data_IF_616862251065
#
_entry.id   IF_616862251065
#
_cell.length_a   1.000
_cell.length_b   1.000
_cell.length_c   1.000
_cell.angle_alpha   90.00
_cell.angle_beta   90.00
_cell.angle_gamma   90.00
#
_symmetry.space_group_name_H-M   'P 1'
#
loop_
_entity.id
_entity.type
_entity.pdbx_description
1 polymer ?
#
# COMPACT_ATOMS: atom_id res chain seq x y z
N UNK A 1 11.75 -9.70 -17.03
CA UNK A 1 11.68 -8.50 -17.36
C UNK A 1 10.17 -7.85 -17.90
N UNK A 2 9.66 -7.17 -16.92
CA UNK A 2 9.00 -6.20 -17.72
C UNK A 2 8.57 -4.77 -17.24
N UNK A 3 8.85 -3.85 -18.57
CA UNK A 3 8.61 -2.92 -18.86
C UNK A 3 7.60 -2.43 -19.46
N UNK A 4 6.28 -1.92 -18.58
CA UNK A 4 5.07 -1.68 -18.40
C UNK A 4 5.30 -0.07 -19.19
N UNK A 5 4.87 0.19 -20.64
CA UNK A 5 4.12 0.48 -21.18
C UNK A 5 2.69 1.48 -21.05
N UNK A 6 3.00 2.35 -21.01
CA UNK A 6 2.06 3.15 -20.95
C UNK A 6 0.80 3.63 -21.72
N UNK A 7 -0.16 3.54 -21.39
CA UNK A 7 -1.52 4.43 -22.03
C UNK A 7 -2.29 3.74 -23.03
N UNK A 8 -3.37 3.45 -22.56
CA UNK A 8 -4.61 2.74 -23.11
C UNK A 8 -4.73 0.82 -22.85
N UNK A 9 -5.10 0.49 -21.53
CA UNK A 9 -5.58 -0.54 -21.00
C UNK A 9 -5.60 -0.90 -20.00
N UNK A 10 -6.65 0.02 -18.50
CA UNK A 10 -6.15 -0.35 -17.61
C UNK A 10 -7.39 -1.54 -17.18
N UNK A 11 -8.28 -1.71 -17.60
CA UNK A 11 -9.35 -2.62 -17.44
C UNK A 11 -8.80 -4.40 -17.56
N UNK A 12 -8.33 -4.42 -19.07
CA UNK A 12 -7.28 -5.47 -19.86
C UNK A 12 -6.43 -5.72 -19.20
N UNK A 13 -5.60 -4.60 -18.36
CA UNK A 13 -4.25 -5.15 -17.75
C UNK A 13 -4.97 -5.86 -15.86
N UNK A 14 -5.94 -5.28 -15.97
CA UNK A 14 -6.33 -5.88 -14.48
C UNK A 14 -6.98 -7.09 -15.29
N UNK A 15 -7.57 -7.70 -16.01
CA UNK A 15 -8.04 -8.62 -16.42
C UNK A 15 -6.97 -9.66 -16.44
N UNK A 16 -6.33 -9.41 -17.30
CA UNK A 16 -4.90 -10.25 -17.53
C UNK A 16 -3.79 -10.36 -16.46
N UNK A 17 -3.84 -9.44 -15.06
CA UNK A 17 -3.45 -9.95 -14.15
C UNK A 17 -4.28 -11.35 -13.33
N UNK A 18 -5.70 -11.03 -13.35
CA UNK A 18 -6.05 -11.79 -12.55
C UNK A 18 -6.13 -13.24 -13.44
N UNK A 19 -5.88 -13.32 -14.62
CA UNK A 19 -5.89 -14.72 -15.20
C UNK A 19 -4.29 -15.41 -14.78
N UNK A 20 -3.27 -14.14 -14.63
CA UNK A 20 -2.11 -14.78 -14.46
C UNK A 20 -1.85 -15.14 -12.98
N UNK A 21 -2.71 -14.24 -11.65
CA UNK A 21 -2.86 -14.82 -10.57
C UNK A 21 -3.67 -15.72 -10.34
N UNK A 22 -4.21 -16.25 -10.97
CA UNK A 22 -5.35 -17.61 -10.99
C UNK A 22 -4.30 -18.78 -11.58
N UNK A 23 -3.99 -18.67 -12.50
CA UNK A 23 -2.98 -19.64 -13.51
C UNK A 23 -1.63 -20.21 -12.52
N UNK A 24 -1.09 -18.64 -11.25
CA UNK A 24 -0.36 -19.20 -10.84
C UNK A 24 -0.60 -19.74 -9.87
N UNK A 25 -1.80 -19.30 -9.09
CA UNK A 25 -2.08 -20.20 -8.25
C UNK A 25 -1.98 -21.87 -8.44
N UNK A 26 -3.01 -22.27 -8.98
CA UNK A 26 -3.35 -23.02 -9.97
C UNK A 26 -2.11 -24.10 -10.36
N UNK A 27 -0.97 -23.44 -11.14
CA UNK A 27 0.07 -24.46 -10.85
C UNK A 27 0.73 -24.70 -9.44
N UNK A 28 0.69 -23.88 -8.87
CA UNK A 28 1.17 -23.81 -7.53
C UNK A 28 0.56 -24.78 -6.48
N UNK A 29 -0.71 -25.31 -6.36
CA UNK A 29 -1.77 -25.74 -5.97
C UNK A 29 -1.12 -27.65 -6.51
N UNK A 30 -1.16 -27.47 -7.99
CA UNK A 30 -0.83 -28.31 -9.16
C UNK A 30 0.89 -29.05 -8.43
N UNK A 31 1.71 -28.05 -8.17
CA UNK A 31 3.19 -28.91 -8.23
C UNK A 31 3.27 -29.22 -6.80
N UNK A 32 2.87 -28.52 -5.77
CA UNK A 32 2.32 -28.95 -4.19
C UNK A 32 1.51 -29.94 -4.12
N UNK A 33 1.01 -30.60 -4.79
CA UNK A 33 -0.28 -32.14 -4.89
C UNK A 33 0.67 -33.01 -5.49
N UNK A 34 1.55 -32.57 -6.44
CA UNK A 34 2.19 -33.28 -6.98
C UNK A 34 3.59 -33.99 -6.33
N UNK A 35 4.46 -32.69 -5.36
CA UNK A 35 5.10 -33.10 -5.03
C UNK A 35 5.07 -34.12 -3.47
N UNK A 36 3.78 -33.79 -3.02
CA UNK A 36 3.40 -34.36 -1.94
C UNK A 36 2.75 -35.77 -2.23
N UNK A 37 2.17 -35.88 -3.55
CA UNK A 37 2.01 -37.53 -3.58
C UNK A 37 3.11 -38.41 -4.24
N UNK A 38 4.36 -37.62 -4.66
CA UNK A 38 5.55 -38.54 -4.53
C UNK A 38 6.15 -38.79 -3.34
N UNK A 39 5.82 -37.88 -2.51
CA UNK A 39 5.92 -39.04 -0.98
C UNK A 39 5.48 -39.53 -0.33
N UNK A 40 3.84 -39.81 -0.57
CA UNK A 40 3.11 -41.15 -0.17
C UNK A 40 3.30 -42.38 -0.91
N UNK A 41 3.70 -42.18 -2.19
CA UNK A 41 3.59 -43.14 -3.28
C UNK A 41 4.85 -43.69 -3.67
N UNK A 42 5.86 -43.34 -2.83
CA UNK A 42 7.35 -43.90 -2.84
C UNK A 42 7.35 -45.19 -2.12
N UNK A 43 7.78 -46.13 -2.34
CA UNK A 43 7.96 -47.58 -2.04
C UNK A 43 9.01 -47.89 -1.31
N UNK A 44 9.92 -47.01 -1.00
CA UNK A 44 11.21 -47.28 -0.54
C UNK A 44 11.13 -46.09 1.15
N UNK A 45 10.24 -45.01 1.08
CA UNK A 45 9.74 -44.39 1.92
C UNK A 45 10.17 -44.86 3.84
N UNK A 46 10.84 -44.14 4.10
CA UNK A 46 10.64 -44.52 5.77
C UNK A 46 9.58 -43.97 6.83
N UNK A 47 8.60 -44.79 7.35
CA UNK A 47 7.74 -44.36 7.75
C UNK A 47 7.24 -43.10 8.99
N UNK A 48 8.40 -42.74 9.28
CA UNK A 48 8.46 -41.51 9.53
C UNK A 48 8.38 -40.77 9.36
N UNK A 49 9.36 -40.42 7.93
CA UNK A 49 9.10 -39.22 7.06
C UNK A 49 7.70 -38.95 6.37
N UNK A 50 6.87 -39.97 6.29
CA UNK A 50 5.21 -39.82 5.99
C UNK A 50 4.64 -39.62 7.56
N UNK A 51 4.84 -39.63 8.43
CA UNK A 51 4.03 -38.90 9.60
C UNK A 51 4.57 -38.14 10.30
N UNK A 52 5.71 -37.26 10.21
CA UNK A 52 6.22 -35.77 10.04
C UNK A 52 5.93 -35.38 9.10
N UNK A 53 5.49 -35.53 7.91
CA UNK A 53 5.23 -35.10 6.87
C UNK A 53 3.67 -34.66 6.98
N UNK A 54 2.30 -35.74 7.42
CA UNK A 54 1.44 -35.88 8.12
C UNK A 54 1.18 -34.69 9.11
N UNK A 55 2.13 -35.01 9.72
CA UNK A 55 2.28 -34.07 11.15
C UNK A 55 2.25 -32.39 11.19
N UNK A 56 2.88 -32.35 10.21
CA UNK A 56 3.71 -31.00 9.38
C UNK A 56 2.45 -30.40 8.51
N UNK A 57 1.68 -31.22 7.63
CA UNK A 57 0.38 -30.45 6.95
C UNK A 57 -0.28 -30.32 7.99
N UNK A 58 -0.85 -30.79 9.14
CA UNK A 58 -2.26 -30.95 10.04
C UNK A 58 -1.64 -29.94 11.18
N UNK A 59 -0.24 -29.62 11.38
CA UNK A 59 -0.32 -28.32 12.50
C UNK A 59 -0.46 -27.41 12.44
N UNK A 60 -1.61 -26.59 13.44
CA UNK A 60 -2.14 -25.69 13.02
C UNK A 60 -0.97 -24.34 13.15
N UNK A 61 -1.07 -23.76 11.84
CA UNK A 61 -0.29 -23.01 11.75
C UNK A 61 0.16 -21.95 12.64
N UNK A 62 0.72 -21.37 13.65
CA UNK A 62 0.80 -20.53 14.21
C UNK A 62 1.51 -19.40 13.58
N UNK A 63 0.46 -18.68 13.36
CA UNK A 63 0.56 -17.37 12.87
C UNK A 63 1.22 -16.46 13.75
N UNK A 64 2.20 -16.72 14.35
CA UNK A 64 3.14 -15.63 15.22
C UNK A 64 3.38 -14.63 14.50
N UNK A 65 2.77 -13.31 14.19
CA UNK A 65 3.41 -12.47 13.29
C UNK A 65 4.64 -12.31 14.26
N UNK A 66 5.72 -12.12 13.45
CA UNK A 66 6.71 -11.82 14.19
C UNK A 66 7.15 -10.47 14.91
N UNK A 67 6.88 -11.01 16.50
CA UNK A 67 6.53 -9.92 17.99
C UNK A 67 7.59 -8.21 17.68
N UNK A 68 6.79 -7.11 16.79
CA UNK A 68 7.51 -6.29 16.71
C UNK A 68 8.48 -6.03 17.58
N UNK A 69 9.64 -6.23 17.02
CA UNK A 69 11.04 -5.95 18.34
C UNK A 69 11.88 -4.91 17.21
N UNK A 70 12.18 -3.82 18.29
CA UNK A 70 12.73 -2.61 17.76
C UNK A 70 13.83 -2.67 16.81
N UNK A 71 14.79 -4.13 17.25
CA UNK A 71 15.69 -4.35 15.86
C UNK A 71 14.96 -5.19 14.25
N UNK A 72 14.30 -5.79 14.19
CA UNK A 72 13.39 -6.01 13.40
C UNK A 72 13.00 -4.75 12.70
N UNK A 73 12.10 -3.35 12.89
CA UNK A 73 11.98 -2.25 12.91
C UNK A 73 13.29 -1.68 12.05
N UNK A 74 14.37 -1.66 12.47
CA UNK A 74 15.28 -0.92 12.53
C UNK A 74 16.36 -1.66 11.18
N UNK A 75 16.19 -3.15 11.58
CA UNK A 75 16.42 -3.81 9.90
C UNK A 75 15.61 -3.66 9.12
N UNK A 76 14.51 -3.51 9.00
CA UNK A 76 13.39 -2.97 7.68
C UNK A 76 13.79 -1.44 7.16
N UNK A 77 14.35 -0.46 8.28
CA UNK A 77 13.85 0.91 8.08
C UNK A 77 16.03 0.81 6.91
N UNK A 78 16.66 0.63 7.66
CA UNK A 78 17.94 -0.11 7.18
C UNK A 78 17.99 -0.74 5.62
N UNK A 79 17.35 -1.55 5.17
CA UNK A 79 17.23 -2.26 4.13
C UNK A 79 16.68 -1.47 3.01
N UNK A 80 15.24 -0.57 3.55
CA UNK A 80 15.09 0.19 2.23
C UNK A 80 16.01 1.65 2.38
N UNK A 81 16.59 2.08 3.37
CA UNK A 81 17.57 3.43 3.15
C UNK A 81 18.63 2.94 2.41
N UNK A 82 19.15 1.99 2.56
CA UNK A 82 20.43 1.40 1.71
C UNK A 82 19.88 0.56 0.39
N UNK A 83 19.18 0.22 0.17
CA UNK A 83 18.40 -0.26 -0.97
C UNK A 83 18.03 1.38 -1.89
N UNK A 84 18.00 2.82 -1.44
CA UNK A 84 17.55 3.93 -1.62
C UNK A 84 19.31 4.12 -1.90
N UNK A 85 20.29 4.16 -1.26
CA UNK A 85 21.69 4.74 -0.99
C UNK A 85 21.96 3.85 -2.40
N UNK A 86 21.90 2.57 -3.00
CA UNK A 86 22.70 1.85 -3.83
C UNK A 86 21.84 2.35 -5.40
N UNK A 87 20.67 2.60 -5.11
CA UNK A 87 20.04 3.07 -6.49
C UNK A 87 20.81 4.56 -6.77
N UNK A 88 20.35 5.76 -5.94
CA UNK A 88 21.14 6.82 -5.79
C UNK A 88 22.63 6.84 -6.44
N UNK A 89 23.26 5.98 -5.87
CA UNK A 89 24.75 5.96 -6.39
C UNK A 89 24.76 4.71 -7.88
N UNK A 90 24.15 4.24 -8.37
CA UNK A 90 23.82 3.61 -9.80
C UNK A 90 23.16 4.33 -10.57
N UNK A 91 22.58 5.56 -10.23
CA UNK A 91 21.90 7.05 -11.54
C UNK A 91 23.05 7.77 -11.19
N UNK A 92 23.78 7.82 -10.20
CA UNK A 92 24.91 8.99 -10.12
C UNK A 92 25.58 9.26 -11.28
N UNK A 93 25.70 10.72 -12.16
CA UNK A 93 26.52 9.96 -14.08
C UNK A 93 27.93 10.01 -12.98
N UNK A 94 28.55 9.24 -13.63
CA UNK A 94 30.15 9.05 -13.69
C UNK A 94 30.69 10.25 -13.94
N UNK A 95 31.51 11.21 -12.60
CA UNK A 95 32.15 12.26 -13.55
C UNK A 95 33.47 11.72 -14.42
N UNK A 96 33.23 12.20 -16.48
CA UNK A 96 34.02 11.77 -16.76
C UNK A 96 35.60 12.84 -16.55
N UNK A 97 36.79 12.55 -16.68
CA UNK A 97 37.79 13.05 -16.13
C UNK A 97 38.29 14.26 -17.26
N UNK A 98 39.12 15.39 -17.16
CA UNK A 98 38.81 16.46 -17.26
C UNK A 98 39.86 16.54 -18.13
N UNK A 99 39.40 16.68 -19.83
CA UNK A 99 40.55 16.91 -20.88
C UNK A 99 39.27 18.09 -22.02
N UNK A 100 39.63 19.33 -21.80
CA UNK A 100 39.49 19.86 -23.00
C UNK A 100 38.98 19.39 -24.51
N UNK A 101 37.58 20.13 -24.78
CA UNK A 101 37.92 21.40 -25.84
C UNK A 101 36.16 21.70 -26.70
N UNK A 102 36.50 23.34 -26.21
CA UNK A 102 35.15 23.45 -27.41
C UNK A 102 34.25 23.36 -27.64
N UNK A 103 32.71 23.67 -27.23
CA UNK A 103 31.41 23.90 -27.58
C UNK A 103 30.40 23.98 -28.81
N UNK A 104 29.36 23.41 -29.08
CA UNK A 104 28.45 24.74 -29.13
C UNK A 104 26.97 24.82 -28.09
N UNK A 105 26.77 25.48 -27.01
CA UNK A 105 25.70 25.78 -27.26
C UNK A 105 24.31 24.88 -26.82
N UNK A 106 24.98 23.63 -25.78
CA UNK A 106 23.34 23.40 -25.06
C UNK A 106 22.71 24.47 -24.72
N UNK A 107 21.17 24.69 -24.83
CA UNK A 107 20.25 25.60 -23.98
C UNK A 107 20.27 24.93 -22.61
N UNK A 108 19.85 25.92 -21.91
CA UNK A 108 19.64 25.78 -20.60
C UNK A 108 18.95 24.61 -20.18
N UNK A 109 19.52 23.63 -19.11
CA UNK A 109 19.21 22.43 -19.14
C UNK A 109 17.85 22.64 -18.34
N UNK A 110 16.98 22.37 -18.42
CA UNK A 110 15.42 22.74 -18.13
C UNK A 110 15.56 22.87 -16.70
N UNK A 111 15.16 23.88 -16.14
CA UNK A 111 15.05 24.38 -14.78
C UNK A 111 14.11 23.21 -13.89
N UNK A 112 14.84 22.17 -13.09
CA UNK A 112 14.18 21.60 -12.21
C UNK A 112 13.22 22.00 -11.21
N UNK A 113 12.44 21.92 -11.94
CA UNK A 113 11.19 22.17 -10.74
C UNK A 113 11.53 21.70 -9.53
N UNK A 114 11.45 22.82 -8.80
CA UNK A 114 11.26 22.07 -7.04
C UNK A 114 10.37 21.13 -7.28
N UNK A 115 10.60 20.21 -6.23
CA UNK A 115 10.64 18.80 -5.42
C UNK A 115 8.54 18.54 -5.61
N UNK A 116 8.00 17.64 -6.28
CA UNK A 116 6.77 17.86 -6.14
C UNK A 116 6.28 17.80 -4.55
N UNK A 117 7.04 18.09 -3.81
CA UNK A 117 6.14 18.02 -1.76
C UNK A 117 6.31 19.57 -1.21
N UNK A 118 6.84 20.44 -2.41
CA UNK A 118 6.69 21.79 -2.10
C UNK A 118 5.50 22.37 -2.37
N UNK A 119 4.51 22.96 -1.74
CA UNK A 119 3.20 23.50 -2.16
C UNK A 119 3.97 24.79 -2.79
N UNK A 120 3.16 25.11 -4.27
CA UNK A 120 3.10 26.52 -4.96
C UNK A 120 2.97 27.73 -3.48
N UNK A 121 4.25 28.69 -3.47
CA UNK A 121 4.15 29.68 -2.30
C UNK A 121 3.27 30.74 -2.15
N UNK A 122 2.36 30.06 -2.84
CA UNK A 122 0.65 31.10 -2.69
C UNK A 122 -0.59 29.86 -2.17
N UNK A 123 -0.03 28.64 -2.13
CA UNK A 123 -1.38 27.55 -1.83
C UNK A 123 -1.23 27.44 -0.49
N UNK A 124 -2.19 28.13 0.32
CA UNK A 124 -2.43 28.36 1.68
C UNK A 124 -3.77 27.79 2.00
N UNK A 125 -3.93 26.93 3.02
CA UNK A 125 -5.41 26.57 3.35
C UNK A 125 -5.73 27.68 4.28
N UNK A 126 -6.79 28.58 3.71
CA UNK A 126 -7.34 29.55 5.18
C UNK A 126 -8.54 29.02 5.28
N UNK A 127 -9.27 28.51 5.02
CA UNK A 127 -10.24 27.77 5.56
C UNK A 127 -11.14 26.44 4.74
N UNK A 128 -11.98 25.44 5.36
CA UNK A 128 -12.72 24.52 5.13
C UNK A 128 -14.04 25.10 4.54
N UNK A 129 -13.77 24.65 3.25
CA UNK A 129 -15.15 24.53 2.75
C UNK A 129 -16.35 23.77 3.40
N UNK A 130 -17.52 24.43 4.14
CA UNK A 130 -18.48 23.14 4.55
C UNK A 130 -19.43 21.92 4.05
N UNK A 131 -19.18 21.10 4.52
CA UNK A 131 -20.25 19.93 3.38
C UNK A 131 -21.33 19.63 3.30
N UNK A 132 -22.10 19.41 2.86
CA UNK A 132 -23.24 19.04 2.10
C UNK A 132 -23.88 18.02 2.76
N UNK A 133 -25.77 17.89 2.95
CA UNK A 133 -26.26 16.79 2.94
C UNK A 133 -26.25 15.46 2.31
N UNK A 134 -25.93 15.62 1.41
CA UNK A 134 -26.12 14.81 0.03
C UNK A 134 -24.42 14.64 -0.04
N UNK A 135 -23.51 15.65 0.16
CA UNK A 135 -22.53 14.64 -0.20
C UNK A 135 -21.82 13.48 1.07
N UNK A 136 -22.60 14.18 2.72
CA UNK A 136 -22.39 13.02 3.78
C UNK A 136 -23.19 12.03 3.80
N UNK A 137 -24.80 12.18 2.61
CA UNK A 137 -25.21 10.60 2.75
C UNK A 137 -24.80 9.76 1.39
N UNK A 138 -24.17 10.57 0.72
CA UNK A 138 -23.03 9.50 -0.59
C UNK A 138 -21.62 8.76 0.23
N UNK A 139 -21.12 9.74 0.72
CA UNK A 139 -20.22 9.51 1.50
C UNK A 139 -20.04 8.24 2.84
N UNK A 140 -21.02 8.12 3.37
CA UNK A 140 -21.19 7.49 4.50
C UNK A 140 -22.18 5.87 3.48
N UNK A 141 -22.74 6.22 2.55
CA UNK A 141 -23.14 4.84 2.10
C UNK A 141 -22.76 4.44 1.26
N UNK A 142 -21.04 5.15 -0.01
CA UNK A 142 -20.41 4.66 -0.45
C UNK A 142 -19.22 3.36 0.29
N UNK A 143 -19.16 4.16 1.64
CA UNK A 143 -17.73 3.60 2.87
C UNK A 143 -18.46 2.13 2.94
N UNK A 144 -16.91 1.48 2.97
CA UNK A 144 -17.49 -0.16 3.22
C UNK A 144 -17.65 -0.14 4.87
N UNK A 145 -18.44 -0.93 5.23
CA UNK A 145 -19.08 -1.06 6.26
C UNK A 145 -17.61 -1.95 7.20
N UNK A 146 -16.94 -1.33 7.66
CA UNK A 146 -15.81 -1.69 8.48
C UNK A 146 -15.98 -1.59 10.16
N UNK A 147 -15.96 -1.97 11.11
CA UNK A 147 -16.38 -2.33 12.52
C UNK A 147 -14.98 -2.13 13.28
N UNK A 148 -14.26 -1.45 14.38
CA UNK A 148 -13.53 -1.13 15.05
C UNK A 148 -13.69 -2.21 16.43
N UNK A 149 -13.27 -2.55 17.39
CA UNK A 149 -13.14 -2.62 18.59
C UNK A 149 -13.48 -2.10 19.60
N UNK A 150 -12.62 -0.28 19.32
CA UNK A 150 -12.91 0.74 20.07
C UNK A 150 -14.14 1.14 19.64
N UNK A 151 -15.02 0.68 18.55
CA UNK A 151 -16.13 1.43 18.09
C UNK A 151 -17.23 0.83 18.64
N UNK A 152 -17.94 1.18 19.81
CA UNK A 152 -19.38 0.76 19.79
C UNK A 152 -20.67 0.98 18.93
N UNK A 153 -20.39 1.90 17.32
CA UNK A 153 -21.27 1.72 17.25
C UNK A 153 -20.70 0.91 15.54
N UNK A 154 -21.96 0.38 15.47
CA UNK A 154 -21.60 -0.57 13.77
C UNK A 154 -22.02 0.20 12.85
N UNK A 155 -21.27 0.63 11.94
CA UNK A 155 -21.44 0.96 10.46
C UNK A 155 -22.26 0.77 9.65
N UNK A 156 -22.67 -1.04 10.17
CA UNK A 156 -24.13 -1.03 9.33
C UNK A 156 -25.43 -0.44 10.13
N UNK A 157 -25.32 -0.39 11.61
CA UNK A 157 -26.42 0.61 12.30
C UNK A 157 -26.66 1.91 11.57
N UNK A 158 -25.48 2.65 11.67
CA UNK A 158 -25.54 3.97 10.91
C UNK A 158 -26.03 4.26 9.50
N UNK A 159 -25.70 3.08 8.88
CA UNK A 159 -25.94 3.28 7.53
C UNK A 159 -27.92 3.00 7.29
N UNK A 160 -28.29 2.59 8.45
CA UNK A 160 -29.40 1.81 8.40
C UNK A 160 -30.30 2.76 9.11
N UNK A 161 -29.89 3.67 10.03
CA UNK A 161 -30.09 4.84 10.97
C UNK A 161 -30.04 6.68 9.91
N UNK A 162 -29.14 5.95 8.64
CA UNK A 162 -28.85 7.60 7.97
C UNK A 162 -29.94 8.67 7.69
N UNK A 163 -30.89 8.09 7.04
CA UNK A 163 -31.81 9.26 6.62
C UNK A 163 -32.29 9.81 8.13
N UNK A 164 -32.49 9.65 9.07
CA UNK A 164 -32.83 10.22 10.60
C UNK A 164 -31.06 11.17 10.51
N UNK A 165 -30.36 10.43 10.42
CA UNK A 165 -29.11 10.64 11.29
C UNK A 165 -28.46 12.05 10.60
N UNK A 166 -28.38 11.72 9.04
CA UNK A 166 -27.98 12.21 8.27
C UNK A 166 -27.75 14.17 8.25
N UNK A 167 -28.56 15.04 8.85
CA UNK A 167 -28.70 16.17 9.09
C UNK A 167 -27.61 16.68 10.60
N UNK A 168 -27.70 15.34 11.17
CA UNK A 168 -26.90 15.57 12.85
C UNK A 168 -25.11 15.60 12.10
N UNK A 169 -25.33 14.29 11.73
CA UNK A 169 -23.76 14.35 11.51
C UNK A 169 -23.61 15.11 10.36
N UNK A 170 -23.81 15.84 9.26
CA UNK A 170 -23.56 17.13 8.54
C UNK A 170 -23.25 18.32 9.04
N UNK A 171 -24.43 18.24 10.37
CA UNK A 171 -24.09 19.83 11.88
C UNK A 171 -22.90 19.57 11.78
N UNK A 172 -22.58 18.37 12.43
CA UNK A 172 -21.44 17.77 13.57
C UNK A 172 -20.21 17.87 12.80
N UNK A 173 -20.12 17.53 11.19
CA UNK A 173 -18.75 18.14 10.28
C UNK A 173 -18.68 19.02 9.99
N UNK A 174 -19.65 20.26 9.68
CA UNK A 174 -19.50 21.68 9.78
C UNK A 174 -19.22 22.05 11.29
N UNK A 175 -19.61 21.99 12.37
CA UNK A 175 -19.40 22.74 13.55
C UNK A 175 -17.91 21.91 13.72
N UNK A 176 -17.01 20.88 13.22
CA UNK A 176 -15.53 20.46 13.53
C UNK A 176 -15.07 21.36 12.51
N UNK A 177 -16.05 21.82 11.02
CA UNK A 177 -14.85 22.40 10.31
C UNK A 177 -14.57 23.51 10.76
N UNK A 178 -15.66 24.38 11.22
CA UNK A 178 -15.41 25.90 11.54
C UNK A 178 -14.84 26.27 12.97
N UNK A 179 -15.00 25.71 13.97
CA UNK A 179 -14.62 25.43 15.52
C UNK A 179 -13.60 24.99 15.52
N UNK A 180 -13.20 23.97 14.62
CA UNK A 180 -12.31 22.98 15.40
C UNK A 180 -10.60 22.99 15.44
N UNK A 181 -9.91 23.27 16.35
CA UNK A 181 -8.77 23.79 16.26
C UNK A 181 -7.45 22.92 16.55
N UNK A 182 -6.80 22.46 15.85
CA UNK A 182 -5.27 21.54 15.61
C UNK A 182 -4.68 21.90 16.88
N UNK A 183 -4.21 21.10 18.11
CA UNK A 183 -3.27 21.01 19.17
C UNK A 183 -2.12 21.70 18.17
N UNK A 184 -1.59 22.10 19.00
CA UNK A 184 0.51 22.60 18.49
C UNK A 184 1.08 21.40 18.48
N UNK A 185 0.90 20.66 19.08
CA UNK A 185 1.83 19.46 19.34
C UNK A 185 1.36 18.35 18.30
N UNK A 186 0.64 18.93 17.06
CA UNK A 186 0.30 18.12 16.10
C UNK A 186 0.64 18.97 14.42
N UNK A 187 1.30 20.53 14.99
CA UNK A 187 1.41 21.35 13.95
C UNK A 187 2.78 21.49 13.49
N UNK A 188 3.39 20.23 12.86
CA UNK A 188 5.02 20.79 12.12
C UNK A 188 5.25 21.79 11.71
N UNK A 189 6.07 22.61 12.41
CA UNK A 189 6.73 23.79 11.79
C UNK A 189 7.78 23.49 10.46
#
# INVERSE_FOLDING_TARGET
MIRLAANSNDSQNHEAYKIHLTAYKDTLIAAKSAYFSTIFTDPCQNPRTLFSTVANLLKPRTNSLPTSTPDLCNSILRFFTDKINIIKQSLSPVSDPPASTQAPTMAPLLHISPDPLTPPPHCHLSQFDLVTLPEISKLISSSKSTTCSLDPLLTPLLKSCLPVLCPYITDLFNSSLSHGTVPSAFKTE
#
